data_IF_500245829379
#
_entry.id   IF_500245829379
#
_cell.length_a   1.000
_cell.length_b   1.000
_cell.length_c   1.000
_cell.angle_alpha   90.00
_cell.angle_beta   90.00
_cell.angle_gamma   90.00
#
_symmetry.space_group_name_H-M   'P 1'
#
loop_
_entity.id
_entity.type
_entity.pdbx_description
1 polymer ?
#
# COMPACT_ATOMS: atom_id res chain seq x y z
N UNK A 1 -20.78 -18.41 -0.97
CA UNK A 1 -20.07 -19.03 -1.86
C UNK A 1 -20.77 -18.26 -3.32
N UNK A 2 -20.50 -16.58 -3.33
CA UNK A 2 -20.57 -15.87 -4.72
C UNK A 2 -20.13 -16.48 -5.59
N UNK A 3 -21.14 -16.66 -6.90
CA UNK A 3 -20.66 -17.41 -7.89
C UNK A 3 -20.17 -15.76 -8.63
N UNK A 4 -19.32 -15.92 -9.87
CA UNK A 4 -18.39 -15.08 -10.49
C UNK A 4 -19.28 -15.08 -12.06
N UNK A 5 -19.77 -13.27 -11.94
CA UNK A 5 -20.20 -13.58 -13.14
C UNK A 5 -18.96 -13.23 -14.05
N UNK A 6 -18.85 -13.21 -15.30
CA UNK A 6 -17.74 -13.55 -16.57
C UNK A 6 -18.02 -12.38 -17.25
N UNK A 7 -19.08 -11.63 -17.00
CA UNK A 7 -18.74 -10.44 -17.52
C UNK A 7 -18.54 -8.99 -16.94
N UNK A 8 -18.39 -9.09 -15.18
CA UNK A 8 -17.24 -8.24 -14.71
C UNK A 8 -15.95 -8.44 -15.04
N UNK A 9 -15.20 -9.85 -15.16
CA UNK A 9 -13.96 -9.73 -15.92
C UNK A 9 -13.70 -8.97 -17.05
N UNK A 10 -14.55 -9.01 -18.34
CA UNK A 10 -14.15 -8.15 -19.70
C UNK A 10 -14.04 -6.79 -19.50
N UNK A 11 -14.79 -5.71 -18.34
CA UNK A 11 -14.89 -4.81 -17.59
C UNK A 11 -13.82 -4.48 -17.62
N UNK A 12 -12.70 -5.48 -16.80
CA UNK A 12 -11.21 -5.13 -16.16
C UNK A 12 -10.42 -4.70 -17.08
N UNK A 13 -10.29 -5.53 -17.88
CA UNK A 13 -9.46 -4.85 -19.34
C UNK A 13 -9.55 -3.33 -19.90
N UNK A 14 -10.93 -2.86 -19.73
CA UNK A 14 -10.90 -1.23 -20.10
C UNK A 14 -10.30 -0.15 -18.95
N UNK A 15 -10.47 -0.73 -17.72
CA UNK A 15 -9.62 0.06 -17.07
C UNK A 15 -8.33 0.16 -16.32
N UNK A 16 -7.78 1.15 -16.16
CA UNK A 16 -6.13 1.27 -15.58
C UNK A 16 -5.98 0.08 -14.35
N UNK A 17 -4.78 -0.32 -14.55
CA UNK A 17 -4.31 -1.23 -13.41
C UNK A 17 -5.06 -1.28 -12.16
N UNK A 18 -4.74 0.25 -11.72
CA UNK A 18 -4.95 0.57 -10.54
C UNK A 18 -6.89 0.95 -10.19
N UNK A 19 -7.01 0.79 -11.18
CA UNK A 19 -9.20 1.01 -11.08
C UNK A 19 -9.61 -0.46 -10.86
N UNK A 20 -8.63 -1.57 -11.47
CA UNK A 20 -8.78 -3.18 -11.70
C UNK A 20 -8.26 -3.28 -9.96
N UNK A 21 -7.47 -2.85 -9.67
CA UNK A 21 -6.85 -3.27 -8.10
C UNK A 21 -7.76 -2.68 -7.17
N UNK A 22 -8.13 -1.36 -7.26
CA UNK A 22 -8.93 -0.65 -6.28
C UNK A 22 -10.91 -1.12 -6.16
N UNK A 23 -10.99 -1.78 -7.38
CA UNK A 23 -12.45 -2.96 -7.73
C UNK A 23 -12.13 -4.05 -7.13
N UNK A 24 -11.33 -4.68 -6.90
CA UNK A 24 -10.83 -5.87 -6.45
C UNK A 24 -11.38 -6.14 -5.00
N UNK A 25 -9.97 -5.31 -4.66
CA UNK A 25 -9.99 -4.65 -3.25
C UNK A 25 -11.86 -4.34 -2.86
N UNK A 26 -12.75 -3.42 -3.50
CA UNK A 26 -14.01 -3.29 -2.83
C UNK A 26 -15.05 -4.26 -3.53
N UNK A 27 -14.79 -5.04 -4.14
CA UNK A 27 -16.25 -5.97 -4.70
C UNK A 27 -15.67 -7.51 -4.04
N UNK A 28 -14.68 -7.86 -3.78
CA UNK A 28 -14.31 -8.31 -3.17
C UNK A 28 -13.49 -8.85 -1.83
N UNK A 29 -13.84 -8.05 -1.36
CA UNK A 29 -12.44 -8.03 0.44
C UNK A 29 -13.89 -7.67 0.82
N UNK A 30 -14.26 -8.39 1.60
CA UNK A 30 -15.17 -8.69 2.67
C UNK A 30 -15.19 -8.92 4.43
N UNK A 31 -15.64 -8.67 4.77
CA UNK A 31 -15.45 -8.25 6.58
C UNK A 31 -15.32 -9.66 6.99
N UNK A 32 -14.36 -9.76 8.10
CA UNK A 32 -13.89 -11.12 9.03
C UNK A 32 -13.02 -12.49 7.59
N UNK A 33 -12.43 -11.61 7.09
CA UNK A 33 -11.12 -12.33 6.10
C UNK A 33 -9.94 -11.87 6.42
N UNK A 34 -8.79 -12.73 6.44
CA UNK A 34 -7.42 -12.70 5.85
C UNK A 34 -6.90 -12.52 4.74
N UNK A 35 -6.68 -11.08 5.03
CA UNK A 35 -5.69 -10.56 3.20
C UNK A 35 -4.11 -10.58 3.44
N UNK A 36 -3.48 -11.23 2.25
CA UNK A 36 -1.95 -10.75 2.15
C UNK A 36 -2.04 -10.09 0.75
N UNK A 37 -1.50 -9.07 1.24
CA UNK A 37 -1.08 -8.22 -0.09
C UNK A 37 0.51 -8.12 -0.36
N UNK A 38 0.88 -8.07 -1.89
CA UNK A 38 1.96 -8.33 -2.04
C UNK A 38 2.36 -6.93 -2.87
N UNK A 39 3.32 -5.83 -2.54
CA UNK A 39 3.50 -4.38 -2.95
C UNK A 39 2.07 -4.20 -3.74
N UNK A 40 1.09 -4.02 -3.40
CA UNK A 40 -0.16 -3.44 -3.96
C UNK A 40 -0.41 -2.10 -4.16
N UNK A 41 0.50 -1.24 -3.48
CA UNK A 41 1.11 0.15 -4.26
C UNK A 41 1.33 0.31 -5.85
N UNK A 42 2.32 -1.08 -6.18
CA UNK A 42 3.03 -0.80 -7.13
C UNK A 42 1.96 -0.65 -8.66
N UNK A 43 0.60 -1.17 -8.76
CA UNK A 43 -0.41 -0.21 -9.33
C UNK A 43 -1.10 1.09 -9.36
N UNK A 44 -0.66 1.62 -8.31
CA UNK A 44 -1.75 2.86 -7.84
C UNK A 44 -0.45 4.31 -7.19
N UNK A 45 -1.45 5.28 -8.17
CA UNK A 45 -1.17 6.55 -8.07
C UNK A 45 -1.27 6.79 -6.56
N UNK A 46 -0.47 7.84 -5.67
CA UNK A 46 -0.56 8.01 -4.33
C UNK A 46 -2.03 8.51 -4.03
N UNK A 47 -2.80 8.97 -4.86
CA UNK A 47 -4.09 9.40 -4.36
C UNK A 47 -4.83 7.81 -4.19
N UNK A 48 -5.09 6.85 -5.24
CA UNK A 48 -5.01 5.85 -5.16
C UNK A 48 -4.74 4.74 -3.70
N UNK A 49 -3.50 5.32 -3.58
CA UNK A 49 -3.02 4.57 -2.11
C UNK A 49 -3.77 5.01 -0.79
N UNK A 50 -4.16 6.38 -1.04
CA UNK A 50 -4.93 7.22 0.29
C UNK A 50 -6.24 6.52 0.16
N UNK A 51 -7.12 6.16 -1.21
CA UNK A 51 -8.28 5.88 -0.92
C UNK A 51 -8.10 4.16 -0.68
N UNK A 52 -7.48 3.35 -0.71
CA UNK A 52 -6.36 1.93 -0.57
C UNK A 52 -6.83 1.86 1.85
N UNK A 53 -5.74 3.38 2.08
CA UNK A 53 -5.87 3.16 3.33
C UNK A 53 -7.74 2.99 3.75
N UNK A 54 -8.58 4.64 3.59
CA UNK A 54 -10.01 4.22 3.77
C UNK A 54 -10.35 2.37 4.36
N UNK A 55 -10.21 1.98 2.91
CA UNK A 55 -10.79 0.59 2.35
C UNK A 55 -10.16 -0.41 3.44
N UNK A 56 -8.69 -0.32 3.82
CA UNK A 56 -7.91 -0.94 5.04
C UNK A 56 -8.60 -1.04 5.81
N UNK A 57 -8.85 0.42 6.37
CA UNK A 57 -9.49 0.68 8.16
C UNK A 57 -11.04 0.02 8.00
N UNK A 58 -11.93 0.40 7.20
CA UNK A 58 -12.79 -0.45 7.10
C UNK A 58 -12.72 -1.83 7.09
N UNK A 59 -12.09 -2.73 6.18
CA UNK A 59 -11.71 -3.97 6.58
C UNK A 59 -11.59 -4.23 7.76
N UNK A 60 -10.61 -3.88 8.34
CA UNK A 60 -10.24 -4.19 9.96
C UNK A 60 -11.24 -3.78 10.86
N UNK A 61 -11.95 -2.70 10.96
CA UNK A 61 -13.47 -2.49 11.46
C UNK A 61 -14.49 -3.33 11.22
N UNK A 62 -14.64 -4.07 9.81
CA UNK A 62 -14.81 -5.17 9.75
C UNK A 62 -14.82 -6.55 10.25
N UNK A 63 -13.62 -6.49 11.52
CA UNK A 63 -12.82 -7.79 11.88
C UNK A 63 -12.12 -8.42 11.34
N UNK A 64 -11.94 -7.39 9.79
CA UNK A 64 -10.57 -8.18 8.90
C UNK A 64 -9.22 -8.35 9.38
N UNK A 65 -8.34 -9.48 8.53
CA UNK A 65 -6.83 -9.21 9.01
C UNK A 65 -6.09 -8.95 7.82
N UNK A 66 -5.02 -7.88 8.11
CA UNK A 66 -4.13 -7.70 6.64
C UNK A 66 -3.02 -7.66 7.09
N UNK A 67 -2.36 -8.81 6.41
CA UNK A 67 -0.72 -8.65 6.17
C UNK A 67 -0.44 -8.00 4.85
N UNK A 68 0.80 -6.90 4.84
CA UNK A 68 1.13 -6.28 3.69
C UNK A 68 2.42 -5.80 3.32
N UNK A 69 3.09 -6.45 2.77
CA UNK A 69 4.41 -6.55 2.11
C UNK A 69 3.98 -4.90 1.32
N UNK A 70 4.73 -3.56 1.84
CA UNK A 70 5.09 -2.54 0.91
C UNK A 70 6.45 -1.76 1.36
N UNK A 71 6.42 -0.98 0.51
CA UNK A 71 7.43 -0.02 -0.12
C UNK A 71 6.70 1.38 0.02
N UNK A 72 5.55 1.87 0.35
CA UNK A 72 5.02 2.69 -0.07
C UNK A 72 5.22 3.15 1.68
N UNK A 73 5.14 4.89 1.76
CA UNK A 73 5.27 5.25 2.85
C UNK A 73 3.71 5.46 3.37
N UNK A 74 3.27 6.06 1.81
CA UNK A 74 1.55 6.05 2.90
C UNK A 74 0.82 5.25 2.82
N UNK A 75 1.10 3.60 2.58
CA UNK A 75 0.11 2.55 3.04
C UNK A 75 0.95 2.10 4.54
N UNK A 76 2.14 2.32 4.55
CA UNK A 76 2.86 1.94 6.21
C UNK A 76 2.29 3.27 7.29
N UNK A 77 1.68 4.10 6.54
CA UNK A 77 1.39 4.99 7.50
C UNK A 77 -0.38 4.87 8.14
N UNK A 78 -0.32 4.00 8.00
CA UNK A 78 -1.87 3.26 8.71
C UNK A 78 -1.93 3.07 10.24
N UNK A 79 -2.61 4.19 10.59
CA UNK A 79 -2.47 4.30 12.41
C UNK A 79 -2.56 2.80 13.56
N UNK A 80 -2.66 2.13 12.94
CA UNK A 80 -2.89 0.97 13.97
C UNK A 80 -2.28 -0.65 13.43
N UNK A 81 -1.04 -0.08 12.21
CA UNK A 81 -0.10 -0.88 11.96
C UNK A 81 0.87 -1.46 12.82
N UNK A 82 1.61 -2.60 13.06
CA UNK A 82 2.55 -2.94 13.67
C UNK A 82 3.60 -2.81 12.74
N UNK A 83 4.33 -2.57 12.09
CA UNK A 83 5.10 -2.00 10.66
C UNK A 83 6.84 -3.43 11.46
N UNK A 84 7.06 -4.20 10.83
CA UNK A 84 7.84 -5.10 10.90
C UNK A 84 9.05 -4.16 9.57
N UNK A 85 10.65 -4.16 9.53
CA UNK A 85 11.09 -4.28 8.96
C UNK A 85 12.07 -5.85 8.53
N UNK A 86 12.67 -6.09 7.58
CA UNK A 86 13.18 -7.42 7.14
C UNK A 86 14.48 -6.41 6.69
N UNK A 87 15.52 -6.79 7.18
CA UNK A 87 16.87 -6.37 6.69
C UNK A 87 18.18 -7.98 7.09
N UNK A 88 19.50 -7.72 7.05
CA UNK A 88 20.72 -8.60 6.76
C UNK A 88 20.69 -9.02 8.82
N UNK A 89 20.18 -8.20 9.53
CA UNK A 89 19.95 -8.34 11.01
C UNK A 89 18.52 -9.71 11.15
N UNK A 90 17.87 -9.53 9.93
CA UNK A 90 16.19 -10.21 10.79
C UNK A 90 15.00 -9.60 10.34
N UNK A 91 13.77 -10.13 11.22
CA UNK A 91 13.04 -9.65 11.04
C UNK A 91 12.78 -8.47 12.85
N UNK A 92 12.37 -7.33 12.30
CA UNK A 92 12.59 -6.61 13.41
C UNK A 92 11.08 -5.60 13.38
N UNK A 93 10.56 -5.36 14.99
CA UNK A 93 9.70 -3.98 14.98
C UNK A 93 10.16 -2.54 14.58
N UNK A 94 9.56 -1.87 13.92
CA UNK A 94 9.76 -0.64 13.42
C UNK A 94 8.98 0.57 13.75
N UNK A 95 9.20 1.72 14.36
CA UNK A 95 8.53 2.79 14.47
C UNK A 95 8.09 3.25 12.77
N UNK A 96 6.67 4.04 12.52
CA UNK A 96 6.90 4.65 11.50
C UNK A 96 7.64 6.00 10.33
N UNK A 97 8.64 6.40 11.89
CA UNK A 97 9.11 7.38 10.85
C UNK A 97 10.53 6.64 11.05
N UNK A 98 10.90 5.91 11.79
CA UNK A 98 12.17 5.25 11.89
C UNK A 98 12.69 4.12 10.27
N UNK A 99 11.27 4.35 9.56
CA UNK A 99 11.38 3.02 8.37
C UNK A 99 12.51 4.27 7.34
N UNK A 100 13.05 3.41 6.88
CA UNK A 100 14.45 3.58 5.91
C UNK A 100 13.37 4.61 4.26
N UNK A 101 12.11 3.73 3.83
CA UNK A 101 10.83 4.49 3.06
C UNK A 101 10.40 5.76 3.56
N UNK A 102 10.25 6.30 4.93
CA UNK A 102 9.72 7.02 5.11
C UNK A 102 10.91 8.29 5.37
N UNK A 103 12.18 7.87 6.09
CA UNK A 103 13.15 8.90 5.71
C UNK A 103 13.96 9.42 4.52
N UNK A 104 13.72 8.35 3.30
CA UNK A 104 14.29 9.23 2.10
C UNK A 104 13.06 9.79 1.87
N UNK A 105 12.09 9.29 1.40
CA UNK A 105 11.13 10.15 0.66
C UNK A 105 10.87 11.38 1.55
N UNK A 106 10.75 11.47 2.94
CA UNK A 106 10.72 12.78 3.68
C UNK A 106 11.95 13.50 3.59
N UNK A 107 13.36 13.36 3.30
CA UNK A 107 13.94 14.23 3.29
C UNK A 107 14.30 14.35 1.70
N UNK A 108 13.76 13.52 0.41
CA UNK A 108 13.82 14.31 -0.85
C UNK A 108 12.95 15.34 -1.04
N UNK A 109 11.53 15.18 -0.38
CA UNK A 109 10.61 16.05 -0.26
C UNK A 109 10.95 17.48 0.22
N UNK A 110 11.42 17.37 1.11
CA UNK A 110 12.14 18.61 1.85
C UNK A 110 13.51 19.39 1.05
N UNK A 111 14.36 18.32 0.75
CA UNK A 111 16.00 18.63 0.32
C UNK A 111 15.49 18.63 -0.98
N UNK A 112 15.00 18.66 -2.05
CA UNK A 112 15.31 18.20 -3.55
C UNK A 112 16.13 18.94 -3.95
N UNK A 113 16.23 19.96 -3.58
CA UNK A 113 17.37 20.72 -5.12
C UNK A 113 19.11 20.44 -4.41
N UNK A 114 19.12 20.41 -3.01
CA UNK A 114 20.24 19.50 -2.55
C UNK A 114 20.41 18.15 -2.69
N UNK A 115 19.58 17.31 -2.76
CA UNK A 115 19.31 16.02 -3.20
C UNK A 115 20.01 15.65 -4.41
N UNK A 116 19.40 16.56 -4.93
CA UNK A 116 19.69 16.00 -7.12
C UNK A 116 21.06 16.51 -7.24
N UNK A 117 21.33 17.75 -6.69
CA UNK A 117 22.68 18.14 -6.96
C UNK A 117 24.31 17.29 -6.45
N UNK A 118 23.37 16.72 -5.17
CA UNK A 118 24.81 15.84 -4.71
C UNK A 118 24.61 14.97 -5.68
N UNK A 119 23.37 14.01 -5.99
CA UNK A 119 23.56 12.65 -6.70
C UNK A 119 23.52 12.93 -8.30
N UNK A 120 23.66 14.13 -8.57
CA UNK A 120 23.66 14.49 -10.44
C UNK A 120 24.99 14.85 -10.53
N UNK A 121 25.81 15.63 -9.17
CA UNK A 121 27.04 15.81 -9.57
C UNK A 121 26.86 17.20 -10.24
N UNK A 122 26.00 18.03 -10.35
CA UNK A 122 25.34 19.27 -11.11
C UNK A 122 25.47 20.61 -10.22
#
# INVERSE_FOLDING_TARGET
>A
MKRIDSRKWEELHERSHGEAFLWIMTDRFVGGGLYILDEPEAALSPKRQLSMLTRMDELVREGSQLIIATHSPILMAYPNATIYELDQSGIHEVDYEDTEHYQITRDFLQQRGSFLRHLLKT
#
